data_IF_552723540558
#
_entry.id   IF_552723540558
#
_cell.length_a   1.000
_cell.length_b   1.000
_cell.length_c   1.000
_cell.angle_alpha   90.00
_cell.angle_beta   90.00
_cell.angle_gamma   90.00
#
_symmetry.space_group_name_H-M   'P 1'
#
loop_
_entity.id
_entity.type
_entity.pdbx_description
1 polymer ?
#
# COMPACT_ATOMS: atom_id res chain seq x y z
N UNK A 1 -16.90 -15.67 4.62
CA UNK A 1 -16.94 -14.37 4.04
C UNK A 1 -16.47 -13.46 4.50
N UNK A 2 -17.46 -13.74 5.92
CA UNK A 2 -17.11 -12.29 7.37
C UNK A 2 -15.30 -12.78 7.64
N UNK A 3 -14.78 -13.81 7.60
CA UNK A 3 -13.53 -14.06 7.89
C UNK A 3 -12.48 -13.37 7.01
N UNK A 4 -12.32 -13.40 5.55
CA UNK A 4 -11.85 -12.52 4.43
C UNK A 4 -11.67 -10.96 4.59
N UNK A 5 -13.10 -10.31 5.22
CA UNK A 5 -13.50 -9.48 5.15
C UNK A 5 -12.69 -8.78 6.31
N UNK A 6 -12.78 -9.64 7.67
CA UNK A 6 -12.33 -9.13 9.21
C UNK A 6 -10.89 -9.20 8.60
N UNK A 7 -10.16 -10.03 8.01
CA UNK A 7 -8.92 -10.03 7.86
C UNK A 7 -7.99 -8.87 6.88
N UNK A 8 -8.69 -8.76 5.84
CA UNK A 8 -8.65 -7.90 4.99
C UNK A 8 -8.62 -5.92 5.88
N UNK A 9 -9.50 -6.13 6.94
CA UNK A 9 -9.54 -4.88 7.26
C UNK A 9 -8.72 -4.67 8.53
N UNK A 10 -8.25 -5.75 9.24
CA UNK A 10 -7.60 -6.02 10.51
C UNK A 10 -6.36 -5.58 9.66
N UNK A 11 -6.12 -5.81 8.67
CA UNK A 11 -4.59 -6.04 8.16
C UNK A 11 -4.22 -4.07 7.74
N UNK A 12 -5.34 -3.76 7.02
CA UNK A 12 -5.31 -2.69 6.78
C UNK A 12 -5.08 -1.51 8.36
N UNK A 13 -5.79 -2.19 9.23
CA UNK A 13 -5.86 -1.03 10.24
C UNK A 13 -4.63 -1.08 10.42
N UNK A 14 -3.87 -2.34 10.93
CA UNK A 14 -2.64 -2.92 11.47
C UNK A 14 -1.83 -1.86 10.70
N UNK A 15 -1.33 -1.51 9.47
CA UNK A 15 -0.87 -0.85 8.28
C UNK A 15 -0.81 0.39 8.76
N UNK A 16 -2.14 0.66 8.71
CA UNK A 16 -2.21 2.40 8.98
C UNK A 16 -1.58 2.91 10.50
N UNK A 17 -1.96 1.66 11.46
CA UNK A 17 -1.38 1.86 12.96
C UNK A 17 0.57 2.05 12.79
N UNK A 18 0.59 1.09 12.01
CA UNK A 18 2.40 0.78 11.56
C UNK A 18 2.84 2.15 11.35
N UNK A 19 2.61 2.94 10.20
CA UNK A 19 3.06 3.69 9.23
C UNK A 19 2.62 5.37 10.08
N UNK A 20 1.58 5.21 10.83
CA UNK A 20 1.48 6.55 11.82
C UNK A 20 2.50 6.24 12.90
N UNK A 21 2.81 5.50 13.47
CA UNK A 21 3.96 5.22 14.54
C UNK A 21 5.30 5.78 13.77
N UNK A 22 5.29 5.40 12.51
CA UNK A 22 6.91 6.18 11.78
C UNK A 22 6.54 7.08 11.69
N UNK A 23 5.52 7.92 12.10
CA UNK A 23 4.79 9.70 12.18
C UNK A 23 4.45 9.65 10.45
N UNK A 24 4.09 8.55 10.00
CA UNK A 24 3.49 9.32 8.63
C UNK A 24 1.81 9.75 8.85
N UNK A 25 1.58 10.44 8.04
CA UNK A 25 0.23 11.29 7.85
C UNK A 25 -0.78 10.12 7.34
N UNK A 26 -2.02 9.54 7.56
CA UNK A 26 -2.88 9.04 6.68
C UNK A 26 -3.46 9.90 6.10
N UNK A 27 -3.55 10.26 4.93
CA UNK A 27 -4.69 10.69 4.12
C UNK A 27 -5.73 10.23 3.69
N UNK A 28 -6.05 9.11 2.93
CA UNK A 28 -6.76 8.51 2.39
C UNK A 28 -6.98 7.15 2.44
N UNK A 29 -7.68 6.08 3.03
CA UNK A 29 -7.94 4.72 2.54
C UNK A 29 -8.86 4.36 1.39
N UNK A 30 -8.39 3.24 1.15
CA UNK A 30 -9.31 2.77 -0.06
C UNK A 30 -10.11 3.91 -1.28
N UNK A 31 -8.68 4.76 -1.72
CA UNK A 31 -8.57 5.41 -2.67
C UNK A 31 -9.05 5.01 -3.88
N UNK A 32 -10.40 5.23 -4.69
CA UNK A 32 -11.02 4.59 -6.09
C UNK A 32 -10.80 5.73 -7.33
N UNK A 33 -10.06 5.16 -8.59
CA UNK A 33 -10.13 6.23 -9.34
C UNK A 33 -10.19 5.47 -10.19
N UNK A 34 -11.60 4.97 -11.25
CA UNK A 34 -11.71 4.12 -12.56
C UNK A 34 -11.81 3.04 -12.04
N UNK A 35 -11.07 1.93 -12.62
CA UNK A 35 -10.82 0.45 -12.28
C UNK A 35 -9.86 0.41 -11.06
N UNK A 36 -8.74 1.38 -10.31
CA UNK A 36 -7.61 1.85 -9.67
C UNK A 36 -8.31 1.26 -8.23
N UNK A 37 -7.48 0.82 -7.21
CA UNK A 37 -7.68 1.18 -5.84
C UNK A 37 -6.30 1.29 -5.20
N UNK A 38 -6.04 2.10 -4.74
CA UNK A 38 -5.00 2.33 -3.60
C UNK A 38 -5.63 2.20 -2.45
N UNK A 39 -4.73 1.34 -1.66
CA UNK A 39 -5.25 0.63 -0.52
C UNK A 39 -4.82 1.84 0.67
N UNK A 40 -3.64 2.63 0.87
CA UNK A 40 -3.42 4.00 2.00
C UNK A 40 -2.84 5.14 1.01
N UNK A 41 -3.45 5.94 1.28
CA UNK A 41 -2.54 6.96 0.43
C UNK A 41 -1.99 7.92 1.82
N UNK A 42 -0.33 7.86 1.92
CA UNK A 42 -0.07 8.06 3.33
C UNK A 42 1.21 9.85 3.26
N UNK A 43 1.25 10.49 3.67
CA UNK A 43 1.96 11.61 3.54
C UNK A 43 3.32 12.13 4.61
N UNK A 44 4.31 11.93 4.02
CA UNK A 44 5.82 12.57 5.07
C UNK A 44 5.88 13.94 4.56
N UNK A 45 7.08 14.20 5.16
CA UNK A 45 7.29 15.98 5.32
C UNK A 45 7.85 16.32 3.56
N UNK A 46 8.19 14.94 2.67
CA UNK A 46 8.60 15.68 1.37
C UNK A 46 7.91 14.59 -0.11
N UNK A 47 7.00 13.63 0.58
CA UNK A 47 6.59 12.60 -0.27
C UNK A 47 4.88 12.45 0.50
N UNK A 48 4.45 11.32 -0.62
CA UNK A 48 3.35 11.35 -1.16
C UNK A 48 3.49 9.58 -1.15
N UNK A 49 3.10 8.93 -0.23
CA UNK A 49 3.35 7.41 -0.34
C UNK A 49 2.34 6.63 -0.62
N UNK A 50 2.42 6.18 -1.71
CA UNK A 50 0.99 5.17 -2.38
C UNK A 50 1.29 3.68 -1.80
N UNK A 51 0.44 3.27 -0.89
CA UNK A 51 0.93 1.77 -0.63
C UNK A 51 0.12 0.56 -0.52
N UNK A 52 0.12 -0.14 -0.91
CA UNK A 52 -0.30 -1.54 -1.35
C UNK A 52 -0.41 -2.47 -0.04
N UNK A 53 -1.15 -2.97 0.75
CA UNK A 53 -1.12 -3.32 1.61
C UNK A 53 -1.89 -5.28 1.19
N UNK A 54 -0.97 -6.35 1.38
CA UNK A 54 -0.44 -7.30 1.50
C UNK A 54 -0.71 -8.17 2.25
N UNK A 55 -1.81 -8.81 2.77
CA UNK A 55 -1.61 -10.03 3.81
C UNK A 55 -2.04 -11.64 3.16
N UNK A 56 -1.07 -11.91 3.80
CA UNK A 56 -0.97 -13.58 3.24
C UNK A 56 -0.87 -14.42 4.91
N UNK A 57 -1.83 -15.90 4.52
CA UNK A 57 -1.83 -16.50 5.50
C UNK A 57 -0.61 -17.32 6.01
N UNK A 58 0.00 -17.59 5.00
CA UNK A 58 1.73 -18.41 4.75
C UNK A 58 2.78 -17.35 5.05
N UNK A 59 3.37 -18.18 6.01
CA UNK A 59 4.77 -17.12 5.81
C UNK A 59 5.75 -17.07 4.78
N UNK A 60 5.28 -17.55 3.78
CA UNK A 60 5.84 -17.45 2.19
C UNK A 60 5.62 -15.83 1.76
N UNK A 61 7.13 -15.83 1.88
CA UNK A 61 7.01 -13.97 0.92
C UNK A 61 7.35 -13.77 -0.29
N UNK A 62 6.29 -13.26 -0.71
CA UNK A 62 6.70 -12.54 -2.29
C UNK A 62 7.53 -11.63 -2.35
N UNK A 63 8.63 -11.74 -3.70
CA UNK A 63 8.99 -10.59 -3.91
C UNK A 63 8.25 -9.10 -4.38
N UNK A 64 8.73 -8.00 -4.30
CA UNK A 64 7.55 -7.03 -4.83
C UNK A 64 7.14 -7.03 -6.16
N UNK A 65 8.03 -7.53 -7.25
CA UNK A 65 7.56 -7.98 -8.49
C UNK A 65 6.50 -8.94 -8.65
N UNK A 66 6.35 -10.18 -7.45
CA UNK A 66 5.26 -10.69 -7.42
C UNK A 66 3.79 -10.12 -6.81
N UNK A 67 3.60 -9.41 -6.05
CA UNK A 67 3.04 -9.06 -5.25
C UNK A 67 2.39 -7.84 -5.99
N UNK A 68 2.73 -7.41 -6.84
CA UNK A 68 2.28 -5.95 -7.98
C UNK A 68 2.76 -5.94 -9.52
N UNK A 69 1.74 -6.36 -10.43
CA UNK A 69 2.33 -6.57 -11.59
C UNK A 69 2.07 -5.52 -11.99
N UNK A 70 2.42 -5.61 -13.52
CA UNK A 70 2.64 -4.06 -14.54
C UNK A 70 1.23 -3.67 -14.73
N UNK A 71 0.10 -4.16 -14.78
CA UNK A 71 -0.92 -3.85 -15.16
C UNK A 71 -1.50 -3.01 -13.80
N UNK A 72 -1.39 -3.84 -12.65
CA UNK A 72 -1.74 -3.30 -11.49
C UNK A 72 -0.86 -1.88 -10.88
N UNK A 73 0.53 -1.74 -11.45
CA UNK A 73 1.30 -1.23 -11.35
C UNK A 73 0.60 0.24 -12.09
N UNK A 74 0.34 0.19 -13.44
CA UNK A 74 -0.16 1.04 -14.12
C UNK A 74 -1.62 1.82 -13.46
N UNK A 75 -2.72 0.83 -13.11
CA UNK A 75 -3.58 1.40 -12.44
C UNK A 75 -3.52 2.18 -10.91
N UNK A 76 -2.19 1.75 -10.46
CA UNK A 76 -1.84 2.81 -9.15
C UNK A 76 -1.20 4.14 -9.93
N UNK A 77 -0.36 3.63 -10.61
CA UNK A 77 0.24 5.19 -10.85
C UNK A 77 -0.69 6.01 -11.63
N UNK A 78 -2.07 5.67 -12.42
CA UNK A 78 -2.78 6.48 -12.95
C UNK A 78 -3.87 7.25 -11.50
N UNK A 79 -3.94 6.01 -10.73
CA UNK A 79 -5.07 6.57 -9.46
C UNK A 79 -4.54 7.55 -8.53
N UNK A 80 -3.11 7.76 -8.58
CA UNK A 80 -1.99 8.41 -7.75
C UNK A 80 -1.59 9.54 -8.47
N UNK A 81 -1.93 9.51 -9.78
CA UNK A 81 -1.83 10.92 -10.39
C UNK A 81 -3.06 11.76 -9.93
N UNK A 82 -4.05 10.82 -10.50
CA UNK A 82 -5.53 11.84 -10.31
C UNK A 82 -5.81 12.14 -8.83
N UNK A 83 -5.27 11.83 -7.61
CA UNK A 83 -5.43 12.16 -6.11
C UNK A 83 -4.15 13.17 -6.16
N UNK A 84 -3.02 13.78 -6.55
CA UNK A 84 -2.40 14.40 -6.50
C UNK A 84 -3.21 15.95 -7.39
N UNK A 85 -3.45 15.97 -8.49
CA UNK A 85 -4.40 16.95 -9.33
C UNK A 85 -5.63 17.06 -8.57
N UNK A 86 -6.25 16.41 -8.23
CA UNK A 86 -7.04 16.64 -7.51
C UNK A 86 -7.14 17.69 -6.30
N UNK A 87 -6.22 17.11 -6.12
CA UNK A 87 -6.12 17.75 -4.34
C UNK A 87 -4.60 18.87 -4.70
N UNK A 88 -4.02 19.41 -5.44
CA UNK A 88 -3.48 20.18 -5.87
C UNK A 88 -1.66 19.71 -5.28
N UNK A 89 -1.69 18.88 -4.66
CA UNK A 89 -0.48 18.39 -4.13
C UNK A 89 0.76 18.21 -4.90
N UNK A 90 1.76 19.34 -4.99
CA UNK A 90 3.34 19.28 -5.66
C UNK A 90 4.50 18.50 -4.59
N UNK A 91 4.22 16.88 -4.55
CA UNK A 91 5.14 16.43 -3.85
C UNK A 91 5.17 15.24 -4.54
N UNK A 92 6.52 14.61 -4.41
CA UNK A 92 7.57 13.46 -5.01
C UNK A 92 6.32 12.34 -4.54
N UNK A 93 6.47 11.34 -5.36
CA UNK A 93 5.45 10.65 -5.21
C UNK A 93 6.30 9.17 -4.80
N UNK A 94 5.83 8.20 -3.75
CA UNK A 94 7.11 6.78 -3.68
C UNK A 94 5.79 5.96 -3.51
N UNK A 95 6.00 4.61 -4.35
CA UNK A 95 5.13 3.46 -4.64
C UNK A 95 5.94 2.49 -3.08
N UNK A 96 4.75 2.12 -2.09
CA UNK A 96 5.50 1.28 -1.28
C UNK A 96 4.53 0.01 -1.27
N UNK A 97 4.68 -0.90 -0.74
CA UNK A 97 4.35 -2.36 -0.29
C UNK A 97 4.13 -2.36 1.56
N UNK A 98 3.29 -2.76 1.78
CA UNK A 98 3.52 -3.45 3.70
C UNK A 98 2.59 -5.16 2.93
N UNK A 99 3.80 -5.42 3.91
CA UNK A 99 3.15 -7.15 4.14
C UNK A 99 3.12 -7.23 4.98
N UNK A 100 1.64 -8.08 5.34
CA UNK A 100 1.27 -8.39 6.96
C UNK A 100 0.92 -10.10 6.52
N UNK A 101 1.86 -10.91 7.63
CA UNK A 101 2.10 -12.35 7.73
C UNK A 101 2.25 -12.70 8.79
N UNK A 102 2.39 -13.97 9.36
CA UNK A 102 2.18 -14.22 10.22
C UNK A 102 3.44 -15.41 10.54
N UNK A 103 3.67 -14.86 11.87
CA UNK A 103 5.72 -15.20 11.79
C UNK A 103 5.43 -16.81 12.70
N UNK A 104 6.95 -17.20 13.02
CA UNK A 104 6.83 -19.08 13.27
C UNK A 104 5.51 -19.42 14.23
N UNK A 105 5.20 -17.83 15.60
CA UNK A 105 4.67 -18.05 16.66
C UNK A 105 2.93 -17.46 16.40
N UNK A 106 2.73 -17.82 15.02
CA UNK A 106 1.15 -17.47 14.42
C UNK A 106 0.76 -16.18 14.91
N UNK A 107 1.51 -15.23 15.25
CA UNK A 107 1.30 -14.28 15.54
C UNK A 107 1.72 -13.11 13.91
N UNK A 108 0.80 -11.94 13.76
CA UNK A 108 0.95 -11.44 12.61
C UNK A 108 2.75 -10.44 12.85
N UNK A 109 2.63 -10.82 12.18
CA UNK A 109 4.41 -9.31 11.69
C UNK A 109 4.38 -8.39 10.39
N UNK A 110 4.46 -7.49 10.43
CA UNK A 110 4.90 -6.43 9.32
C UNK A 110 5.91 -6.28 8.56
N UNK A 111 5.98 -6.22 7.19
CA UNK A 111 6.88 -5.94 6.81
C UNK A 111 7.09 -4.54 5.75
N UNK A 112 7.48 -3.61 5.83
CA UNK A 112 7.74 -2.66 4.89
C UNK A 112 8.69 -2.52 3.94
N UNK A 113 8.35 -2.40 2.81
CA UNK A 113 9.19 -2.65 1.42
C UNK A 113 8.39 -0.92 0.79
N UNK A 114 9.91 -0.15 1.32
CA UNK A 114 9.65 1.19 0.55
C UNK A 114 10.00 1.13 -0.43
N UNK A 115 9.87 2.26 -1.41
CA UNK A 115 10.34 2.32 -3.41
C UNK A 115 10.49 0.85 -3.73
N UNK A 116 8.55 0.09 -3.67
CA UNK A 116 8.89 -1.39 -3.69
C UNK A 116 9.11 -1.18 -5.36
N UNK A 117 8.68 -0.16 -6.12
CA UNK A 117 8.19 -0.25 -7.69
C UNK A 117 8.46 1.31 -7.99
N UNK A 118 8.53 2.10 -9.24
CA UNK A 118 8.46 3.39 -9.76
C UNK A 118 7.64 2.80 -10.88
N UNK A 119 7.19 4.52 -11.41
CA UNK A 119 6.59 4.37 -12.67
C UNK A 119 7.28 3.41 -13.99
N UNK A 120 8.52 3.27 -14.10
CA UNK A 120 9.18 2.71 -15.58
C UNK A 120 8.74 1.88 -15.07
N UNK A 121 8.27 0.73 -13.95
CA UNK A 121 7.98 -0.86 -13.77
C UNK A 121 6.74 -0.99 -14.07
N UNK A 122 5.98 -0.03 -14.72
CA UNK A 122 4.58 -0.18 -14.94
C UNK A 122 4.58 -0.56 -16.56
N UNK A 123 5.42 0.18 -17.26
CA UNK A 123 5.84 -0.03 -18.85
C UNK A 123 7.02 -0.99 -19.17
#
# INVERSE_FOLDING_TARGET
MAEHNDFGKESENLAVEFLEKKGYKILVKNYRYLKAEIDIIAETENQIVIVEVKARSTDTFLSPEEAVNKKKIRLLISAASHFLEENEIDKQTRFDIIAILPNEENQLQIKHIENAFDITDGF
#
